data_IF_050694623151
#
_entry.id   IF_050694623151
#
_cell.length_a   1.000
_cell.length_b   1.000
_cell.length_c   1.000
_cell.angle_alpha   90.00
_cell.angle_beta   90.00
_cell.angle_gamma   90.00
#
_symmetry.space_group_name_H-M   'P 1'
#
loop_
_entity.id
_entity.type
_entity.pdbx_description
1 polymer ?
#
# COMPACT_ATOMS: atom_id res chain seq x y z
N UNK A 1 13.17 -8.82 4.31
CA UNK A 1 13.05 -9.27 5.77
C UNK A 1 12.04 -7.91 6.54
N UNK A 2 10.97 -9.36 6.93
CA UNK A 2 9.61 -8.36 7.82
C UNK A 2 10.12 -8.08 8.95
N UNK A 3 10.17 -6.68 9.05
CA UNK A 3 10.35 -6.11 10.36
C UNK A 3 9.53 -6.57 11.46
N UNK A 4 9.61 -6.91 12.60
CA UNK A 4 8.78 -6.96 14.01
C UNK A 4 8.43 -5.89 14.34
N UNK A 5 7.28 -5.27 13.98
CA UNK A 5 7.01 -4.29 14.76
C UNK A 5 6.27 -4.44 16.76
N UNK A 6 7.05 -4.69 17.63
CA UNK A 6 6.87 -5.31 18.96
C UNK A 6 5.96 -4.53 19.74
N UNK A 7 4.39 -4.85 19.69
CA UNK A 7 3.49 -4.20 20.51
C UNK A 7 3.68 -5.15 21.84
N UNK A 8 3.07 -4.30 22.62
CA UNK A 8 3.32 -4.96 24.33
C UNK A 8 2.71 -6.70 24.40
N UNK A 9 1.00 -6.98 23.74
CA UNK A 9 0.43 -7.64 23.68
C UNK A 9 0.15 -8.31 22.39
N UNK A 10 0.54 -8.02 21.23
CA UNK A 10 0.25 -8.83 20.04
C UNK A 10 1.68 -8.90 18.76
N UNK A 11 2.47 -9.88 18.31
CA UNK A 11 3.28 -10.07 17.72
C UNK A 11 2.75 -10.23 16.39
N UNK A 12 2.90 -9.38 15.48
CA UNK A 12 1.83 -9.66 14.29
C UNK A 12 3.01 -8.90 13.16
N UNK A 13 3.29 -9.76 12.43
CA UNK A 13 4.46 -9.52 11.42
C UNK A 13 2.68 -8.96 9.99
N UNK A 14 2.50 -8.17 9.34
CA UNK A 14 1.67 -7.57 8.48
C UNK A 14 2.71 -7.44 7.41
N UNK A 15 2.67 -8.06 6.65
CA UNK A 15 3.59 -8.13 4.90
C UNK A 15 2.03 -8.23 3.91
N UNK A 16 2.18 -6.83 3.84
CA UNK A 16 0.67 -6.88 2.85
C UNK A 16 1.07 -7.07 1.21
N UNK A 17 1.29 -7.83 0.58
CA UNK A 17 0.58 -7.91 -0.85
C UNK A 17 -0.62 -7.31 -1.24
N UNK A 18 -1.46 -6.14 -1.42
CA UNK A 18 -2.43 -5.73 -1.95
C UNK A 18 -2.51 -5.37 -3.24
N UNK A 19 -3.22 -6.70 -4.06
CA UNK A 19 -3.73 -6.13 -5.27
C UNK A 19 -5.06 -5.39 -5.63
N UNK A 20 -5.19 -4.48 -6.11
CA UNK A 20 -6.01 -3.66 -6.82
C UNK A 20 -6.14 -3.30 -8.21
N UNK A 21 -7.25 -4.43 -8.68
CA UNK A 21 -8.02 -4.03 -9.84
C UNK A 21 -8.53 -2.31 -10.17
N UNK A 22 -8.41 -2.22 -11.15
CA UNK A 22 -8.65 -0.78 -12.12
C UNK A 22 -10.45 -1.04 -12.12
N UNK A 23 -11.28 -0.18 -11.60
CA UNK A 23 -12.64 -0.28 -11.94
C UNK A 23 -12.85 -0.98 -13.69
N UNK A 24 -13.30 -1.99 -13.60
CA UNK A 24 -13.76 -2.05 -15.27
C UNK A 24 -12.55 -3.17 -15.90
N UNK A 25 -11.50 -3.61 -15.52
CA UNK A 25 -10.13 -3.72 -15.61
C UNK A 25 -9.67 -3.34 -16.91
N UNK A 26 -9.96 -1.66 -17.13
CA UNK A 26 -9.33 -0.81 -18.00
C UNK A 26 -7.86 -0.62 -17.64
N UNK A 27 -7.04 -0.77 -19.00
CA UNK A 27 -5.75 -0.52 -18.54
C UNK A 27 -5.61 1.43 -18.89
N UNK A 28 -6.07 1.64 -17.51
CA UNK A 28 -6.11 3.31 -17.07
C UNK A 28 -4.61 3.71 -16.74
N UNK A 29 -3.78 2.85 -15.91
CA UNK A 29 -2.16 2.69 -15.71
C UNK A 29 -0.83 3.49 -16.39
N UNK A 30 -1.05 4.75 -16.21
CA UNK A 30 -0.29 5.14 -17.37
C UNK A 30 0.66 5.71 -16.22
N UNK A 31 1.99 6.20 -16.78
CA UNK A 31 3.35 6.48 -15.33
C UNK A 31 2.55 7.61 -14.77
N UNK A 32 2.16 8.79 -15.03
CA UNK A 32 1.50 9.56 -14.39
C UNK A 32 0.51 9.25 -13.31
N UNK A 33 -0.77 8.53 -13.95
CA UNK A 33 -1.43 8.16 -12.83
C UNK A 33 -1.10 7.27 -11.95
N UNK A 34 0.20 6.25 -12.27
CA UNK A 34 0.75 5.45 -11.37
C UNK A 34 1.62 6.44 -9.92
N UNK A 35 2.35 7.07 -10.43
CA UNK A 35 2.95 8.36 -9.50
C UNK A 35 1.94 8.56 -8.76
N UNK A 36 0.97 9.19 -9.24
CA UNK A 36 0.32 9.97 -8.44
C UNK A 36 -0.69 9.29 -6.96
N UNK A 37 -0.82 8.27 -7.70
CA UNK A 37 -1.40 7.32 -6.79
C UNK A 37 -0.44 6.35 -6.09
N UNK A 38 0.86 6.49 -6.42
CA UNK A 38 1.90 6.08 -5.01
C UNK A 38 1.87 7.48 -4.04
N UNK A 39 2.28 8.46 -4.18
CA UNK A 39 1.98 9.37 -3.80
C UNK A 39 1.03 9.51 -2.66
N UNK A 40 -0.14 9.53 -2.93
CA UNK A 40 -1.26 9.12 -2.09
C UNK A 40 -1.30 8.29 -1.36
N UNK A 41 -1.07 6.84 -1.98
CA UNK A 41 -0.48 5.92 -0.63
C UNK A 41 0.42 6.17 0.28
N UNK A 42 1.53 6.76 0.02
CA UNK A 42 2.53 7.09 1.19
C UNK A 42 1.98 8.19 1.90
N UNK A 43 1.37 9.17 1.36
CA UNK A 43 0.40 10.06 2.42
C UNK A 43 -0.60 9.30 3.14
N UNK A 44 -0.88 8.85 2.98
CA UNK A 44 -2.48 7.83 3.72
C UNK A 44 -1.32 6.89 5.15
N UNK A 45 0.03 6.29 4.67
CA UNK A 45 0.68 5.65 5.29
C UNK A 45 1.26 6.50 6.34
N UNK A 46 1.42 7.82 6.41
CA UNK A 46 2.40 8.36 7.15
C UNK A 46 0.89 9.09 7.91
N UNK A 47 -0.17 9.29 7.83
CA UNK A 47 -1.06 9.51 8.52
C UNK A 47 -1.74 8.39 10.00
N UNK A 48 -1.36 7.61 9.22
CA UNK A 48 -2.10 5.87 9.90
C UNK A 48 -1.15 5.22 10.36
#
# INVERSE_FOLDING_TARGET
>A
MSEYIHKSHNVTVLMSQIVLPAKYHKAIFYSHIAEVLKDICLEIEQRY
#
